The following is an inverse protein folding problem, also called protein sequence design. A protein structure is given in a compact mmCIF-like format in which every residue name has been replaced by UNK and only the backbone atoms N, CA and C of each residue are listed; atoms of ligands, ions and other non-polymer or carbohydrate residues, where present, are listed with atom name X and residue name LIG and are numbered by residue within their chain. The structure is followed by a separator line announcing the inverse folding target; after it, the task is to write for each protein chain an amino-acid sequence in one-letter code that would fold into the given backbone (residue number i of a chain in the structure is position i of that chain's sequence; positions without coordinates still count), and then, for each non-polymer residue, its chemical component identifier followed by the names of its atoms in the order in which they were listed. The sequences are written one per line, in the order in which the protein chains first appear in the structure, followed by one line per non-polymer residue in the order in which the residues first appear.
data_IF_897451995500
#
_entry.id   IF_897451995500
#
_cell.length_a   1.000
_cell.length_b   1.000
_cell.length_c   1.000
_cell.angle_alpha   90.00
_cell.angle_beta   90.00
_cell.angle_gamma   90.00
#
_symmetry.space_group_name_H-M   'P 1'
#
loop_
_entity.id
_entity.type
_entity.pdbx_description
1 polymer ?
#
# COMPACT_ATOMS: atom_id res chain seq x y z
N UNK A 1 -26.88 22.51 7.88
CA UNK A 1 -26.43 21.59 9.09
C UNK A 1 -25.34 20.54 7.84
N UNK A 2 -24.21 21.08 9.02
CA UNK A 2 -22.86 20.38 8.35
C UNK A 2 -23.06 18.29 8.15
N UNK A 3 -22.31 18.13 7.11
CA UNK A 3 -21.67 16.89 6.86
C UNK A 3 -21.84 16.01 8.50
N UNK A 4 -20.48 16.89 8.81
CA UNK A 4 -20.16 16.08 10.17
C UNK A 4 -20.97 16.42 11.18
N UNK A 5 -22.15 17.01 10.77
CA UNK A 5 -23.41 16.58 12.55
C UNK A 5 -23.76 15.25 12.59
N UNK A 6 -23.06 14.62 12.08
CA UNK A 6 -23.89 13.36 11.68
C UNK A 6 -23.03 12.51 12.42
N UNK A 7 -21.62 12.83 12.86
CA UNK A 7 -20.65 11.91 13.62
C UNK A 7 -20.59 12.78 15.35
N UNK A 8 -19.71 11.72 16.15
CA UNK A 8 -19.42 11.71 17.31
C UNK A 8 -18.28 12.79 17.18
N UNK A 9 -18.37 13.48 18.43
CA UNK A 9 -17.01 14.18 18.98
C UNK A 9 -15.67 13.79 18.31
N UNK A 10 -15.44 12.87 18.73
CA UNK A 10 -13.87 12.30 18.14
C UNK A 10 -13.89 12.33 16.68
N UNK A 11 -14.77 11.08 16.16
CA UNK A 11 -15.16 11.43 14.43
C UNK A 11 -15.54 12.50 13.62
N UNK A 12 -16.06 13.69 14.33
CA UNK A 12 -16.10 14.77 14.06
C UNK A 12 -14.19 16.10 13.79
N UNK A 13 -13.84 15.76 15.29
CA UNK A 13 -12.67 16.02 15.30
C UNK A 13 -11.44 15.58 14.58
N UNK A 14 -11.81 14.24 13.99
CA UNK A 14 -10.83 13.78 12.96
C UNK A 14 -11.38 13.74 11.65
N UNK A 15 -12.63 14.02 11.50
CA UNK A 15 -12.94 14.48 9.92
C UNK A 15 -12.57 15.68 9.17
N UNK A 16 -12.90 16.60 10.30
CA UNK A 16 -12.38 18.35 10.48
C UNK A 16 -11.27 18.48 10.36
N UNK A 17 -10.28 17.59 10.40
CA UNK A 17 -8.64 18.17 10.34
C UNK A 17 -8.41 17.72 9.15
N UNK A 18 -8.37 19.27 8.33
CA UNK A 18 -8.03 18.56 6.91
C UNK A 18 -6.44 18.73 6.59
N UNK A 19 -5.57 19.72 7.13
CA UNK A 19 -4.31 19.72 6.44
C UNK A 19 -3.66 19.28 8.08
N UNK A 20 -2.05 18.54 6.88
CA UNK A 20 -1.42 18.23 7.91
C UNK A 20 -1.58 16.68 8.06
N UNK A 21 -0.53 15.90 8.82
CA UNK A 21 -0.46 15.03 9.27
C UNK A 21 -1.57 14.47 10.38
N UNK A 22 -2.37 13.36 10.28
CA UNK A 22 -3.81 12.89 11.05
C UNK A 22 -3.63 11.35 11.34
N UNK A 23 -3.06 11.33 12.33
CA UNK A 23 -3.73 9.75 13.09
C UNK A 23 -4.66 9.52 13.66
N UNK A 24 -5.66 8.32 13.21
CA UNK A 24 -6.41 8.03 13.81
C UNK A 24 -6.31 6.97 14.48
N UNK A 25 -6.58 6.65 15.85
CA UNK A 25 -6.29 5.52 16.65
C UNK A 25 -7.68 4.92 17.08
N UNK A 26 -8.38 3.71 16.30
CA UNK A 26 -9.73 2.95 16.60
C UNK A 26 -10.19 1.77 16.39
N UNK A 27 -10.20 1.34 17.63
CA UNK A 27 -10.56 -0.20 17.90
C UNK A 27 -11.59 -0.52 16.73
N UNK A 28 -12.12 -2.06 16.83
CA UNK A 28 -13.01 -2.40 16.17
C UNK A 28 -14.77 -2.31 16.69
N UNK A 29 -15.19 -1.30 15.25
CA UNK A 29 -16.57 -1.11 15.75
C UNK A 29 -16.96 0.41 16.07
N UNK A 30 -15.59 1.51 16.27
CA UNK A 30 -15.64 2.70 16.72
C UNK A 30 -15.94 3.77 15.35
N UNK A 31 -15.94 3.09 14.10
CA UNK A 31 -16.65 4.01 13.27
C UNK A 31 -15.83 4.78 11.83
N UNK A 32 -14.40 3.61 12.05
CA UNK A 32 -12.98 3.89 11.05
C UNK A 32 -13.47 3.99 9.61
N UNK A 33 -14.22 3.71 9.07
CA UNK A 33 -14.86 4.10 7.58
C UNK A 33 -15.71 4.87 7.92
N UNK A 34 -16.55 4.88 8.35
CA UNK A 34 -17.43 6.03 8.46
C UNK A 34 -16.67 7.65 8.68
N UNK A 35 -15.54 7.43 9.95
CA UNK A 35 -14.96 8.79 9.96
C UNK A 35 -14.27 9.06 8.86
N UNK A 36 -13.53 8.10 7.78
CA UNK A 36 -13.34 8.34 6.71
C UNK A 36 -13.73 9.02 5.00
N UNK A 37 -15.00 7.98 5.46
CA UNK A 37 -16.28 8.46 4.23
C UNK A 37 -16.53 10.31 4.59
N UNK A 38 -16.96 10.22 5.47
CA UNK A 38 -17.07 11.67 6.05
C UNK A 38 -16.34 13.03 6.10
N UNK A 39 -15.17 11.99 6.18
CA UNK A 39 -14.07 13.39 5.83
C UNK A 39 -13.83 13.51 4.54
N UNK A 40 -13.95 12.45 3.62
CA UNK A 40 -14.05 12.52 2.04
C UNK A 40 -14.78 13.70 1.62
N UNK A 41 -16.23 13.46 2.02
CA UNK A 41 -17.25 14.04 1.73
C UNK A 41 -17.47 15.98 2.62
N UNK A 42 -16.77 15.68 3.76
CA UNK A 42 -16.74 17.03 4.18
C UNK A 42 -15.45 17.74 2.95
N UNK A 43 -14.63 17.23 2.59
CA UNK A 43 -13.28 18.17 2.01
C UNK A 43 -13.72 18.41 0.53
N UNK A 44 -14.61 17.86 -0.29
CA UNK A 44 -15.12 18.15 -1.06
C UNK A 44 -16.44 18.87 -1.06
N UNK A 45 -17.45 18.62 -0.05
CA UNK A 45 -18.65 19.35 -0.53
C UNK A 45 -18.66 20.52 0.47
N UNK A 46 -17.63 20.91 1.41
CA UNK A 46 -17.96 21.92 2.22
C UNK A 46 -16.53 22.70 2.49
N UNK A 47 -15.14 21.74 2.21
CA UNK A 47 -14.30 22.81 2.09
C UNK A 47 -13.44 22.92 0.23
N UNK A 48 -14.46 22.50 -0.70
CA UNK A 48 -14.25 22.45 -1.78
C UNK A 48 -12.83 22.22 -2.36
N UNK A 49 -12.62 21.31 -1.79
CA UNK A 49 -11.66 20.55 -2.37
C UNK A 49 -11.43 19.62 -3.51
N UNK A 50 -10.81 19.75 -4.65
CA UNK A 50 -11.53 19.23 -5.86
C UNK A 50 -11.16 16.95 -5.87
N UNK A 51 -11.91 16.79 -6.19
CA UNK A 51 -12.47 15.24 -6.01
C UNK A 51 -10.86 14.18 -6.35
N UNK A 52 -10.37 14.72 -7.20
CA UNK A 52 -9.34 14.78 -8.11
C UNK A 52 -8.12 14.68 -7.08
N UNK A 53 -7.93 15.42 -6.55
CA UNK A 53 -6.73 15.87 -5.36
C UNK A 53 -6.60 14.68 -4.17
N UNK A 54 -7.78 13.67 -4.25
CA UNK A 54 -7.67 12.80 -3.28
C UNK A 54 -7.65 11.24 -3.47
N UNK A 55 -6.52 10.93 -2.68
CA UNK A 55 -6.24 9.63 -2.53
C UNK A 55 -6.63 8.91 -1.29
N UNK A 56 -7.34 7.68 -1.43
CA UNK A 56 -7.66 6.75 -0.42
C UNK A 56 -7.84 5.19 -0.94
N UNK A 57 -6.59 4.79 0.06
CA UNK A 57 -5.93 3.56 -0.28
C UNK A 57 -6.01 2.70 1.21
N UNK A 58 -6.95 1.45 0.62
CA UNK A 58 -7.41 0.44 0.95
C UNK A 58 -6.39 -1.28 1.07
N UNK A 59 -6.63 -1.92 1.79
CA UNK A 59 -5.90 -3.56 1.51
C UNK A 59 -6.50 -4.20 0.32
N UNK A 60 -7.77 -3.98 0.90
CA UNK A 60 -8.90 -5.25 -0.44
C UNK A 60 -9.55 -4.63 -1.58
N UNK A 61 -9.96 -5.05 -2.66
CA UNK A 61 -10.93 -4.47 -3.69
C UNK A 61 -12.62 -4.54 -2.67
N UNK A 62 -12.78 -5.51 -1.68
CA UNK A 62 -13.89 -5.13 -1.25
C UNK A 62 -13.96 -4.18 -0.34
N UNK A 63 -13.34 -3.77 0.41
CA UNK A 63 -13.24 -2.17 1.44
C UNK A 63 -13.17 -1.21 0.20
N UNK A 64 -12.49 -1.30 -0.76
CA UNK A 64 -12.26 -0.37 -1.71
C UNK A 64 -13.31 0.16 -1.84
N UNK A 65 -14.23 -1.31 -2.92
CA UNK A 65 -15.84 -0.80 -3.31
C UNK A 65 -16.70 -0.41 -2.23
N UNK A 66 -16.42 -0.90 -1.00
CA UNK A 66 -17.55 -0.28 -0.08
C UNK A 66 -16.99 0.53 0.13
N UNK A 67 -16.19 1.21 0.18
CA UNK A 67 -15.60 2.58 1.11
C UNK A 67 -16.08 3.51 -0.52
N UNK A 68 -15.99 3.13 -1.75
CA UNK A 68 -16.29 4.26 -2.37
C UNK A 68 -18.06 4.50 -2.51
N UNK A 69 -18.60 2.94 -2.46
CA UNK A 69 -20.41 3.54 -2.35
C UNK A 69 -20.64 4.29 -1.33
N UNK A 70 -19.91 4.02 -0.04
CA UNK A 70 -20.21 5.00 0.88
C UNK A 70 -20.18 6.63 0.62
N UNK A 71 -19.01 6.82 -0.24
CA UNK A 71 -18.72 8.14 -0.80
C UNK A 71 -19.96 8.95 -1.37
N UNK A 72 -20.36 8.00 -2.55
CA UNK A 72 -20.83 7.88 -3.84
C UNK A 72 -22.28 8.33 -2.84
N UNK A 73 -23.08 7.56 -2.05
CA UNK A 73 -24.07 7.76 -1.23
C UNK A 73 -24.34 9.19 -0.78
N UNK A 74 -23.00 9.74 -0.01
CA UNK A 74 -22.55 11.14 0.51
C UNK A 74 -22.79 12.37 -0.31
N UNK A 75 -21.38 12.26 -1.89
CA UNK A 75 -21.65 13.43 -2.22
C UNK A 75 -21.67 13.38 -3.78
N UNK A 76 -22.57 12.05 -4.25
CA UNK A 76 -23.39 11.82 -5.41
C UNK A 76 -22.28 11.28 -6.84
N UNK A 77 -21.76 12.10 -7.98
CA UNK A 77 -21.32 11.51 -9.09
C UNK A 77 -19.71 12.54 -8.61
N UNK A 78 -19.77 13.18 -8.42
CA UNK A 78 -18.29 13.62 -7.31
C UNK A 78 -17.50 12.37 -6.42
N UNK A 79 -18.19 11.69 -5.90
CA UNK A 79 -17.29 10.42 -5.32
C UNK A 79 -16.65 9.36 -6.56
N UNK A 80 -17.15 9.28 -8.15
CA UNK A 80 -16.48 8.81 -9.12
C UNK A 80 -15.48 9.38 -9.59
N UNK A 81 -14.80 10.69 -9.19
CA UNK A 81 -13.33 11.32 -9.34
C UNK A 81 -12.53 11.56 -8.37
N UNK A 82 -12.80 10.61 -6.78
CA UNK A 82 -12.01 10.75 -5.68
C UNK A 82 -11.30 9.09 -6.35
N UNK A 83 -10.11 8.96 -5.99
CA UNK A 83 -9.17 8.15 -6.24
C UNK A 83 -9.56 7.04 -5.05
N UNK A 84 -10.47 6.08 -4.66
CA UNK A 84 -10.28 4.97 -3.95
C UNK A 84 -10.01 3.89 -4.14
N UNK A 85 -9.15 3.38 -3.78
CA UNK A 85 -8.28 1.79 -4.77
C UNK A 85 -7.10 1.02 -3.45
N UNK A 86 -7.36 -0.28 -4.00
CA UNK A 86 -6.05 -1.05 -2.91
C UNK A 86 -4.89 -0.26 -3.14
N UNK A 87 -3.36 -0.39 -2.60
CA UNK A 87 -2.08 -0.56 -3.20
C UNK A 87 -1.66 -1.02 -4.79
N UNK A 88 -1.89 -1.85 -4.52
CA UNK A 88 -1.83 -3.23 -5.92
C UNK A 88 -2.91 -2.22 -7.36
N UNK A 89 -3.99 -1.87 -7.03
CA UNK A 89 -4.81 -1.29 -8.72
C UNK A 89 -4.58 0.25 -8.45
N UNK A 90 -3.95 1.40 -7.22
CA UNK A 90 -3.41 1.95 -7.80
C UNK A 90 -1.52 2.46 -8.61
N UNK A 91 -0.82 1.44 -8.20
CA UNK A 91 0.51 1.13 -8.50
C UNK A 91 0.26 0.67 -9.70
N UNK A 92 -0.73 -0.28 -10.22
CA UNK A 92 -0.78 -0.90 -11.60
C UNK A 92 -1.55 0.13 -12.77
N UNK A 93 -2.13 1.46 -12.23
CA UNK A 93 -2.24 2.35 -12.89
C UNK A 93 -1.31 3.10 -12.96
N UNK A 94 -0.29 3.93 -12.65
CA UNK A 94 0.36 3.98 -12.79
C UNK A 94 1.58 3.54 -13.06
N UNK A 95 1.44 2.34 -13.68
CA UNK A 95 2.71 1.41 -14.09
C UNK A 95 2.34 1.16 -15.82
N UNK A 96 1.08 1.34 -15.62
CA UNK A 96 0.19 1.30 -17.15
C UNK A 96 0.78 2.36 -17.78
N UNK A 97 0.83 3.65 -17.17
CA UNK A 97 1.26 4.69 -17.86
C UNK A 97 2.29 5.41 -17.89
N UNK A 98 2.87 5.14 -16.83
CA UNK A 98 4.76 5.11 -16.80
C UNK A 98 6.13 4.21 -16.91
N UNK A 99 4.97 3.03 -16.73
CA UNK A 99 6.22 1.69 -17.34
C UNK A 99 7.04 1.48 -18.18
N UNK A 100 6.87 2.67 -19.21
CA UNK A 100 7.97 2.16 -20.06
C UNK A 100 9.30 3.56 -19.30
N UNK A 101 9.01 4.30 -18.39
CA UNK A 101 10.43 4.45 -17.86
C UNK A 101 11.35 3.44 -17.38
N UNK A 102 10.22 2.80 -16.90
CA UNK A 102 11.50 1.53 -16.35
C UNK A 102 11.48 0.53 -17.30
N UNK A 103 11.19 0.48 -18.57
CA UNK A 103 11.55 -0.83 -19.65
C UNK A 103 10.34 -1.44 -19.67
N UNK A 104 9.29 -1.37 -19.41
CA UNK A 104 7.88 -2.03 -19.68
C UNK A 104 7.18 -1.24 -20.95
N UNK A 105 6.67 -2.37 -21.67
CA UNK A 105 5.81 -1.84 -22.59
C UNK A 105 4.44 -1.94 -21.61
N UNK A 106 3.25 -0.61 -22.50
CA UNK A 106 2.05 -0.71 -21.13
C UNK A 106 1.49 -2.08 -21.55
N UNK A 107 1.47 -2.88 -22.07
CA UNK A 107 0.32 -4.09 -22.22
C UNK A 107 1.73 -5.60 -21.57
N UNK A 108 2.18 -5.32 -20.38
CA UNK A 108 2.94 -6.16 -19.64
C UNK A 108 1.63 -7.02 -19.26
N UNK A 109 2.41 -8.23 -19.17
CA UNK A 109 1.31 -9.46 -18.14
C UNK A 109 1.92 -9.02 -16.92
N UNK A 110 1.21 -9.73 -16.24
CA UNK A 110 0.84 -10.26 -14.74
C UNK A 110 0.62 -11.68 -14.71
N UNK A 111 1.77 -11.79 -13.71
CA UNK A 111 2.01 -13.73 -13.73
C UNK A 111 1.38 -13.29 -11.94
N UNK A 112 -0.29 -14.81 -12.17
CA UNK A 112 -0.61 -15.48 -10.83
C UNK A 112 0.29 -16.52 -10.46
N UNK A 113 -0.02 -16.75 -9.25
CA UNK A 113 1.13 -17.50 -8.13
C UNK A 113 1.23 -18.71 -8.84
N UNK A 114 0.68 -19.35 -10.31
CA UNK A 114 1.15 -20.78 -10.55
C UNK A 114 2.41 -20.01 -11.74
N UNK A 115 1.90 -19.09 -12.85
CA UNK A 115 3.19 -18.79 -13.81
C UNK A 115 4.61 -18.66 -12.40
N UNK A 116 4.49 -17.88 -11.56
CA UNK A 116 5.60 -17.68 -10.41
C UNK A 116 5.97 -18.79 -10.41
N UNK A 117 5.60 -20.03 -9.56
CA UNK A 117 5.98 -21.31 -9.87
C UNK A 117 6.95 -21.70 -10.81
N UNK A 118 5.78 -21.72 -12.17
CA UNK A 118 6.52 -22.21 -13.30
C UNK A 118 7.87 -21.94 -13.29
N UNK A 119 7.75 -20.82 -13.75
CA UNK A 119 9.24 -20.07 -13.71
C UNK A 119 10.17 -20.22 -12.75
N UNK A 120 10.29 -20.39 -11.72
CA UNK A 120 10.79 -20.96 -10.24
C UNK A 120 10.94 -22.56 -10.48
N UNK A 121 10.24 -23.03 -11.07
CA UNK A 121 10.69 -24.76 -11.31
C UNK A 121 11.36 -24.90 -12.26
N UNK A 122 11.34 -23.90 -13.43
CA UNK A 122 12.03 -24.05 -14.19
C UNK A 122 13.61 -23.48 -14.24
N UNK A 123 14.14 -22.56 -13.63
CA UNK A 123 15.23 -21.94 -13.02
C UNK A 123 15.96 -23.29 -12.09
N UNK A 124 14.67 -23.57 -11.31
CA UNK A 124 15.52 -24.88 -10.47
C UNK A 124 15.86 -25.99 -10.98
N UNK A 125 15.39 -26.53 -12.54
CA UNK A 125 15.64 -27.38 -13.18
C UNK A 125 17.02 -26.82 -14.04
N UNK A 126 17.32 -25.70 -14.69
CA UNK A 126 18.51 -25.08 -14.91
C UNK A 126 19.70 -25.24 -14.37
N UNK A 127 19.29 -25.15 -12.88
CA UNK A 127 20.25 -24.86 -11.79
C UNK A 127 20.54 -26.21 -11.39
N UNK A 128 19.65 -27.10 -11.64
CA UNK A 128 19.88 -28.45 -10.99
C UNK A 128 20.11 -28.97 -9.85
N UNK A 129 18.82 -28.31 -9.15
CA UNK A 129 19.16 -27.89 -7.98
C UNK A 129 18.65 -29.44 -7.43
N UNK A 130 18.90 -30.50 -6.12
CA UNK A 130 18.17 -31.43 -6.09
C UNK A 130 18.05 -31.40 -4.65
N UNK A 131 17.63 -30.49 -3.78
CA UNK A 131 17.91 -30.38 -2.75
C UNK A 131 15.58 -30.57 -2.32
N UNK A 132 15.64 -31.51 -1.68
CA UNK A 132 13.95 -32.38 -1.81
C UNK A 132 13.57 -31.24 -0.90
N UNK A 133 14.42 -29.94 0.26
CA UNK A 133 13.41 -29.49 0.97
C UNK A 133 12.93 -28.10 -0.03
N UNK A 134 13.64 -27.82 -0.93
CA UNK A 134 13.44 -26.55 -1.20
C UNK A 134 12.34 -27.17 -2.90
N UNK A 135 11.12 -26.70 -2.47
CA UNK A 135 10.25 -26.71 -3.60
C UNK A 135 9.97 -25.36 -4.15
N UNK A 136 9.61 -25.55 -5.52
CA UNK A 136 9.24 -24.38 -6.25
C UNK A 136 8.49 -23.11 -5.30
N UNK A 137 7.38 -23.46 -4.98
CA UNK A 137 6.58 -22.67 -4.28
C UNK A 137 6.82 -22.43 -2.86
N UNK A 138 7.91 -22.79 -2.06
CA UNK A 138 8.34 -22.40 -0.73
C UNK A 138 9.38 -21.36 -1.46
N UNK A 139 10.29 -21.45 -2.86
CA UNK A 139 11.11 -20.27 -3.15
C UNK A 139 10.23 -19.40 -3.80
N UNK A 140 9.14 -19.46 -4.51
CA UNK A 140 8.26 -18.25 -4.77
C UNK A 140 7.91 -17.72 -3.82
N UNK A 141 7.66 -18.13 -2.30
CA UNK A 141 6.59 -17.75 -1.44
C UNK A 141 7.73 -16.72 -0.75
N UNK A 142 9.06 -17.34 -0.58
CA UNK A 142 10.34 -16.89 -0.28
C UNK A 142 10.62 -15.07 -1.04
N UNK A 143 10.63 -15.16 -2.07
CA UNK A 143 10.95 -14.46 -3.26
C UNK A 143 9.76 -13.23 -3.11
N UNK A 144 8.63 -13.77 -2.76
CA UNK A 144 7.59 -12.89 -2.55
C UNK A 144 7.42 -11.63 -1.66
N UNK A 145 7.69 -12.55 -0.39
CA UNK A 145 8.28 -11.93 1.02
C UNK A 145 9.29 -10.75 0.53
N UNK A 146 10.68 -11.47 0.28
CA UNK A 146 11.43 -10.53 -0.20
C UNK A 146 11.54 -8.72 -0.73
N UNK A 147 10.71 -9.34 -2.00
CA UNK A 147 10.18 -8.09 -2.59
C UNK A 147 9.43 -7.14 -1.78
N UNK A 148 8.34 -7.38 -0.59
CA UNK A 148 7.57 -6.74 0.03
C UNK A 148 8.25 -6.43 1.11
N UNK A 149 9.66 -6.98 1.78
CA UNK A 149 10.05 -6.18 2.55
C UNK A 149 11.10 -5.19 1.59
N UNK A 150 11.32 -5.28 0.53
CA UNK A 150 12.15 -4.28 -0.27
C UNK A 150 13.58 -4.77 -0.33
N UNK A 151 13.79 -5.92 0.17
CA UNK A 151 15.04 -6.76 -0.06
C UNK A 151 15.71 -7.32 -1.57
N UNK A 152 16.63 -6.70 -1.79
CA UNK A 152 17.21 -7.43 -3.12
C UNK A 152 17.92 -8.88 -2.87
N UNK A 153 17.93 -9.35 -4.53
CA UNK A 153 18.37 -11.00 -4.43
C UNK A 153 20.23 -10.68 -3.66
N UNK A 154 20.79 -9.40 -3.77
CA UNK A 154 22.68 -9.27 -3.43
C UNK A 154 22.83 -9.05 -1.73
N UNK A 155 21.10 -8.60 -1.19
CA UNK A 155 21.50 -7.84 0.03
C UNK A 155 20.77 -9.44 1.09
N UNK A 156 20.17 -10.07 0.50
CA UNK A 156 19.44 -11.29 0.87
C UNK A 156 20.57 -12.24 0.70
N UNK A 157 21.28 -12.30 -0.40
CA UNK A 157 22.67 -13.17 -0.47
C UNK A 157 23.71 -12.66 0.59
N UNK A 158 23.95 -11.49 1.12
CA UNK A 158 24.98 -11.28 1.84
C UNK A 158 24.32 -11.70 3.29
N UNK A 159 23.05 -11.22 3.89
CA UNK A 159 22.51 -12.26 4.64
C UNK A 159 22.74 -13.43 5.19
N UNK A 160 22.35 -13.83 4.11
CA UNK A 160 22.33 -15.71 3.80
C UNK A 160 24.13 -16.08 3.99
N UNK A 161 24.80 -15.85 3.32
CA UNK A 161 26.57 -15.71 2.62
C UNK A 161 26.73 -17.22 4.32
N UNK A 162 26.59 -17.45 5.04
CA UNK A 162 26.79 -18.93 5.77
C UNK A 162 25.55 -20.15 5.26
N UNK A 163 24.44 -19.27 4.64
CA UNK A 163 23.62 -20.86 4.62
C UNK A 163 23.45 -20.97 3.05
N UNK A 164 23.85 -22.24 2.66
CA UNK A 164 23.74 -22.66 1.09
C UNK A 164 22.65 -22.63 0.26
N UNK A 165 21.50 -23.07 1.27
CA UNK A 165 19.96 -22.54 0.56
C UNK A 165 19.97 -21.45 0.74
N UNK A 166 19.97 -20.36 1.15
CA UNK A 166 20.35 -18.75 1.12
C UNK A 166 20.95 -18.58 -0.04
N UNK A 167 22.18 -18.88 -0.18
CA UNK A 167 22.66 -18.57 -1.24
C UNK A 167 22.16 -19.04 -2.82
N UNK A 168 21.35 -20.46 -3.10
CA UNK A 168 20.42 -21.03 -4.38
C UNK A 168 19.52 -19.91 -4.03
N UNK A 169 18.25 -19.74 -3.16
CA UNK A 169 17.69 -18.88 -3.21
C UNK A 169 17.94 -17.68 -3.84
N UNK A 170 18.98 -16.63 -3.17
CA UNK A 170 19.16 -16.11 -3.76
C UNK A 170 19.49 -15.41 -5.56
N UNK A 171 20.21 -16.42 -6.07
CA UNK A 171 20.59 -16.87 -7.44
C UNK A 171 19.04 -17.45 -7.99
N UNK A 172 18.17 -18.27 -7.69
CA UNK A 172 16.90 -18.18 -8.46
C UNK A 172 16.27 -16.89 -8.61
N UNK A 173 16.12 -16.13 -7.21
CA UNK A 173 15.87 -14.87 -6.74
C UNK A 173 16.42 -13.63 -8.07
N UNK A 174 17.47 -13.76 -8.25
CA UNK A 174 18.25 -12.80 -9.40
C UNK A 174 17.85 -13.56 -10.99
N UNK A 175 17.85 -14.60 -11.15
CA UNK A 175 17.30 -15.03 -12.02
C UNK A 175 16.07 -14.99 -12.75
N UNK A 176 15.16 -15.24 -11.58
CA UNK A 176 13.58 -14.99 -11.48
C UNK A 176 13.05 -13.66 -12.16
N UNK A 177 13.60 -12.56 -11.55
CA UNK A 177 13.40 -11.40 -12.10
C UNK A 177 13.89 -10.86 -13.30
N UNK A 178 14.95 -11.50 -13.95
CA UNK A 178 15.62 -11.42 -14.82
C UNK A 178 14.82 -12.01 -15.99
N UNK A 179 14.30 -13.39 -15.67
CA UNK A 179 13.04 -13.84 -16.57
C UNK A 179 11.62 -13.09 -16.85
N UNK A 180 11.12 -12.58 -15.41
CA UNK A 180 9.83 -11.52 -15.76
C UNK A 180 10.15 -10.60 -16.77
N UNK A 181 11.46 -9.74 -16.35
CA UNK A 181 11.76 -8.25 -17.07
C UNK A 181 12.23 -9.00 -18.58
N UNK A 182 12.57 -9.89 -19.10
CA UNK A 182 12.78 -10.04 -20.50
C UNK A 182 11.48 -10.45 -21.47
N UNK A 183 10.53 -11.18 -20.46
CA UNK A 183 9.15 -11.30 -20.84
C UNK A 183 7.94 -10.44 -20.51
N UNK A 184 8.71 -9.28 -20.53
CA UNK A 184 7.51 -7.93 -20.39
C UNK A 184 6.73 -8.25 -19.04
N UNK A 185 7.18 -9.26 -18.09
CA UNK A 185 6.01 -9.46 -16.98
C UNK A 185 6.22 -8.63 -15.75
N UNK A 186 5.02 -9.12 -14.56
CA UNK A 186 5.32 -8.92 -13.47
C UNK A 186 4.77 -9.69 -12.69
N UNK A 187 4.96 -9.80 -11.65
CA UNK A 187 4.39 -10.23 -10.66
C UNK A 187 3.65 -9.56 -9.52
N UNK A 188 2.75 -10.08 -8.68
CA UNK A 188 1.82 -9.34 -7.82
C UNK A 188 2.63 -8.56 -6.90
N UNK A 189 3.64 -9.05 -6.32
CA UNK A 189 4.97 -7.96 -5.59
C UNK A 189 5.35 -7.08 -6.69
N UNK A 190 5.44 -7.27 -7.61
CA UNK A 190 6.17 -6.30 -8.68
C UNK A 190 5.99 -5.06 -8.79
N UNK A 191 4.59 -5.30 -8.75
CA UNK A 191 3.51 -3.76 -8.91
C UNK A 191 4.10 -2.97 -8.14
N UNK A 192 3.76 -3.42 -6.63
CA UNK A 192 4.64 -2.31 -5.62
C UNK A 192 5.98 -2.10 -5.81
N UNK A 193 6.86 -2.81 -5.99
CA UNK A 193 8.06 -2.63 -5.90
C UNK A 193 8.79 -1.78 -7.38
N UNK A 194 7.91 -2.16 -8.75
CA UNK A 194 7.62 -1.03 -9.86
C UNK A 194 7.25 0.44 -9.22
N UNK A 195 6.34 -0.07 -8.63
CA UNK A 195 5.71 1.44 -8.00
C UNK A 195 6.37 2.37 -7.58
N UNK A 196 7.21 1.78 -6.51
CA UNK A 196 8.02 2.48 -5.26
C UNK A 196 9.18 2.79 -6.44
N UNK A 197 9.98 2.18 -7.28
CA UNK A 197 11.02 2.50 -8.12
C UNK A 197 10.73 3.76 -9.31
N UNK A 198 9.09 3.52 -9.68
CA UNK A 198 8.75 4.90 -10.59
C UNK A 198 8.71 5.79 -9.56
N UNK A 199 8.64 5.55 -8.76
CA UNK A 199 8.13 7.01 -7.53
C UNK A 199 9.72 7.56 -7.26
N UNK A 200 10.84 7.19 -7.48
CA UNK A 200 11.99 7.44 -7.43
C UNK A 200 12.69 8.26 -8.78
N UNK A 201 11.81 8.45 -9.42
CA UNK A 201 11.98 9.41 -10.52
C UNK A 201 11.20 10.56 -10.14
N UNK A 202 12.01 11.58 -10.80
CA UNK A 202 11.61 12.87 -9.86
C UNK A 202 10.09 13.37 -10.64
N UNK A 203 10.57 13.25 -11.91
CA UNK A 203 9.09 14.53 -12.54
C UNK A 203 7.88 13.33 -12.70
N UNK A 204 7.99 12.16 -12.35
CA UNK A 204 6.98 11.08 -12.23
C UNK A 204 6.61 11.53 -10.68
N UNK A 205 7.61 11.78 -10.17
CA UNK A 205 6.98 11.74 -7.80
C UNK A 205 6.33 13.39 -8.43
N UNK A 206 6.37 14.28 -9.00
CA UNK A 206 6.24 15.67 -8.73
C UNK A 206 4.97 15.71 -9.13
N UNK A 207 4.81 15.14 -10.67
CA UNK A 207 2.96 14.69 -11.07
C UNK A 207 2.28 14.05 -9.85
N UNK A 208 2.68 12.97 -9.78
CA UNK A 208 1.85 12.48 -8.73
C UNK A 208 1.44 13.18 -7.30
N UNK A 209 2.43 13.56 -6.73
CA UNK A 209 2.47 14.82 -5.47
C UNK A 209 1.30 15.40 -5.93
N UNK A 210 1.37 16.38 -7.07
CA UNK A 210 0.65 17.24 -7.33
C UNK A 210 -0.61 16.80 -7.78
N UNK A 211 -0.93 16.28 -8.10
CA UNK A 211 -2.15 15.32 -8.21
C UNK A 211 -3.36 14.54 -7.03
N UNK A 212 -2.22 13.99 -6.07
CA UNK A 212 -2.66 13.76 -4.78
C UNK A 212 -2.28 14.36 -3.78
N UNK A 213 -3.15 15.27 -3.25
CA UNK A 213 -2.56 16.73 -2.47
C UNK A 213 -2.69 16.09 -0.91
N UNK A 214 -4.25 14.93 -1.04
CA UNK A 214 -4.56 14.29 -0.04
C UNK A 214 -4.69 13.21 0.23
N UNK A 215 -4.36 11.88 1.02
CA UNK A 215 -3.67 10.98 0.84
C UNK A 215 -4.40 10.67 2.16
N UNK A 216 -5.34 9.63 2.37
CA UNK A 216 -5.67 8.59 3.28
C UNK A 216 -5.64 7.22 2.79
N UNK A 217 -5.45 6.40 4.48
CA UNK A 217 -4.89 4.72 4.27
C UNK A 217 -5.54 4.10 5.32
N UNK A 218 -6.39 3.70 5.06
CA UNK A 218 -6.98 2.57 5.91
C UNK A 218 -6.70 1.34 6.34
N UNK A 219 -6.42 0.96 7.73
CA UNK A 219 -5.62 -0.36 8.39
C UNK A 219 -4.61 -0.47 8.59
N UNK A 220 -3.44 1.04 8.64
CA UNK A 220 -2.09 1.73 8.75
C UNK A 220 -1.15 0.38 9.03
N UNK A 221 -1.84 -0.33 10.33
CA UNK A 221 -1.47 -1.29 10.65
C UNK A 221 -0.62 -2.24 10.50
N UNK A 222 -1.61 -2.61 8.98
CA UNK A 222 -1.16 -3.75 7.77
C UNK A 222 -0.48 -3.78 6.64
N UNK A 223 -0.30 -2.35 6.64
CA UNK A 223 0.98 -1.81 5.76
C UNK A 223 2.46 -2.47 5.72
N UNK A 224 3.02 -3.22 4.62
CA UNK A 224 4.30 -4.05 5.03
C UNK A 224 5.17 -2.55 4.31
N UNK A 225 6.87 -3.10 3.85
CA UNK A 225 7.88 -1.79 3.79
C UNK A 225 7.79 -1.20 2.94
N UNK A 226 6.69 -2.14 1.56
CA UNK A 226 7.41 -1.30 0.22
C UNK A 226 6.14 -0.46 0.10
N UNK A 227 4.66 -0.95 1.00
CA UNK A 227 3.75 -0.21 0.62
C UNK A 227 3.73 1.43 1.13
N UNK A 228 4.37 1.65 2.51
CA UNK A 228 4.81 2.59 3.93
C UNK A 228 5.66 3.51 2.75
N UNK A 229 6.62 3.01 2.28
CA UNK A 229 7.56 3.73 1.28
C UNK A 229 6.49 4.55 0.59
N UNK A 230 5.96 3.57 -0.66
CA UNK A 230 5.07 4.27 -1.13
C UNK A 230 4.10 5.68 -0.69
N UNK A 231 3.65 5.09 0.26
CA UNK A 231 2.85 6.68 0.80
C UNK A 231 3.28 7.65 1.37
N UNK A 232 4.63 7.72 1.75
CA UNK A 232 6.15 8.76 2.62
C UNK A 232 6.12 9.83 1.37
N UNK A 233 6.51 8.68 0.01
CA UNK A 233 6.84 9.54 -1.05
C UNK A 233 5.68 9.98 -1.99
N UNK A 234 4.58 9.82 -1.90
CA UNK A 234 4.11 10.86 -2.21
C UNK A 234 3.17 11.77 -1.42
N UNK A 235 2.92 11.35 0.17
CA UNK A 235 3.08 12.48 0.85
C UNK A 235 3.63 13.54 1.55
N UNK A 236 5.04 13.45 0.88
CA UNK A 236 6.05 14.22 1.38
C UNK A 236 5.97 15.53 1.18
N UNK A 237 5.88 15.94 -0.04
CA UNK A 237 5.56 17.12 -0.43
C UNK A 237 4.51 18.26 -0.12
N UNK A 238 3.07 17.76 0.21
CA UNK A 238 2.04 18.38 0.89
C UNK A 238 1.87 18.15 2.78
N UNK A 239 2.12 17.22 2.81
CA UNK A 239 2.30 16.68 4.33
C UNK A 239 0.88 16.57 4.64
N UNK A 240 0.15 16.09 3.80
CA UNK A 240 -1.63 15.95 3.78
C UNK A 240 -1.99 14.61 4.05
N UNK A 241 -1.63 13.87 4.82
CA UNK A 241 -1.46 12.39 5.28
C UNK A 241 -2.98 11.72 6.58
N UNK A 242 -3.63 11.21 6.16
CA UNK A 242 -4.71 10.86 7.71
C UNK A 242 -4.29 9.45 7.35
N UNK A 243 -4.13 8.46 7.95
CA UNK A 243 -3.66 7.37 8.42
C UNK A 243 -4.73 6.77 9.26
N UNK A 244 -5.45 5.17 9.69
CA UNK A 244 -5.76 5.20 10.54
C UNK A 244 -6.04 3.36 10.50
N UNK A 245 -4.98 3.46 11.89
CA UNK A 245 -4.93 2.43 12.40
C UNK A 245 -6.05 1.59 13.83
N UNK A 246 -5.96 0.06 13.91
CA UNK A 246 -6.07 -0.51 15.38
C UNK A 246 -5.63 -0.91 16.12
N UNK A 247 -5.25 0.33 17.03
CA UNK A 247 -4.36 0.08 18.75
C UNK A 247 -4.56 -1.41 19.22
N UNK A 248 -5.31 -1.99 19.20
CA UNK A 248 -5.32 -3.75 19.54
C UNK A 248 -4.98 -4.48 18.49
N UNK A 249 -5.20 -4.00 17.28
CA UNK A 249 -4.31 -5.24 16.74
C UNK A 249 -2.77 -5.03 16.36
N UNK A 250 -2.25 -3.99 16.79
CA UNK A 250 -1.07 -3.74 17.16
C UNK A 250 -0.79 -4.39 18.50
N UNK A 251 -1.09 -5.06 19.33
CA UNK A 251 -0.97 -5.12 20.55
C UNK A 251 -0.73 -6.96 20.33
N UNK A 252 -1.72 -7.48 19.47
CA UNK A 252 -1.51 -9.11 19.03
C UNK A 252 -0.64 -9.17 18.03
N UNK A 253 0.64 -9.22 18.25
CA UNK A 253 2.09 -9.31 17.31
C UNK A 253 2.04 -10.53 16.94
N UNK A 254 0.98 -11.78 16.48
CA UNK A 254 1.35 -13.26 16.41
C UNK A 254 1.33 -13.31 14.54
N UNK A 255 1.03 -11.77 13.97
CA UNK A 255 1.02 -12.01 12.58
C UNK A 255 2.14 -10.78 11.92
N UNK A 256 3.30 -10.94 13.08
CA UNK A 256 4.06 -9.45 11.78
C UNK A 256 3.04 -8.19 11.46
N UNK A 257 1.83 -8.06 12.12
CA UNK A 257 1.41 -6.75 12.15
C UNK A 257 2.13 -5.71 13.18
N UNK A 258 2.59 -5.00 12.04
CA UNK A 258 3.96 -3.96 12.48
C UNK A 258 2.87 -2.66 13.49
N UNK A 259 3.75 -2.48 14.61
CA UNK A 259 3.01 -1.17 15.45
C UNK A 259 4.55 -0.18 15.77
N UNK A 260 5.18 -0.78 14.56
CA UNK A 260 6.58 -0.24 14.12
C UNK A 260 5.63 1.00 13.36
N UNK A 261 5.07 0.97 12.22
CA UNK A 261 4.56 1.16 11.38
C UNK A 261 3.67 2.66 11.84
N UNK A 262 3.00 2.65 12.91
CA UNK A 262 2.50 3.48 13.87
C UNK A 262 3.91 4.81 14.64
N UNK A 263 4.04 3.63 15.39
CA UNK A 263 5.12 4.84 15.60
C UNK A 263 6.33 5.09 14.74
N UNK A 264 6.55 4.62 13.51
CA UNK A 264 7.18 5.43 12.40
C UNK A 264 6.69 6.57 11.91
N UNK A 265 5.01 6.27 12.25
CA UNK A 265 4.21 7.74 11.36
C UNK A 265 4.70 8.68 12.07
N UNK A 266 4.29 8.54 13.78
CA UNK A 266 4.55 9.67 14.51
C UNK A 266 5.93 10.46 14.27
N UNK A 267 6.86 9.55 14.51
CA UNK A 267 8.51 9.52 14.00
C UNK A 267 8.63 10.56 13.06
N UNK A 268 8.10 10.09 11.63
CA UNK A 268 7.94 10.93 10.18
C UNK A 268 7.12 12.08 10.15
N UNK A 269 6.32 11.93 11.23
CA UNK A 269 5.33 13.53 11.16
C UNK A 269 5.41 13.85 12.59
N UNK A 270 6.18 14.58 13.30
CA UNK A 270 6.19 14.78 14.80
C UNK A 270 5.09 15.90 14.93
N UNK A 271 4.43 16.76 13.93
CA UNK A 271 3.77 17.37 14.33
C UNK A 271 2.08 17.16 13.97
N UNK A 272 2.29 15.46 13.71
CA UNK A 272 0.84 15.01 13.60
C UNK A 272 -0.22 15.00 14.61
N UNK A 273 -1.07 15.49 14.26
CA UNK A 273 -2.79 15.15 15.10
C UNK A 273 -2.92 13.26 15.41
N UNK A 274 -3.25 13.24 16.59
CA UNK A 274 -3.42 12.07 16.95
C UNK A 274 -5.10 11.97 17.68
N UNK A 275 -5.64 11.35 17.06
CA UNK A 275 -7.42 11.08 17.57
C UNK A 275 -7.98 9.97 17.75
N UNK A 276 -8.29 9.63 18.93
CA UNK A 276 -8.52 8.11 19.32
C UNK A 276 -9.88 8.01 19.22
N UNK A 277 -10.67 7.18 18.50
CA UNK A 277 -12.07 7.14 18.57
C UNK A 277 -12.31 5.48 19.92
N UNK A 278 -13.07 6.17 20.52
CA UNK A 278 -12.92 5.04 21.95
C UNK A 278 -14.37 4.72 21.97
N UNK A 279 -15.67 4.96 21.31
CA UNK A 279 -17.08 4.85 20.88
C UNK A 279 -17.04 3.25 20.32
N UNK A 280 -17.61 2.29 20.77
CA UNK A 280 -17.76 1.19 19.86
C UNK A 280 -19.19 0.90 19.64
N UNK A 281 -19.65 1.32 18.57
CA UNK A 281 -21.40 1.09 17.61
C UNK A 281 -21.21 -0.46 17.48
N UNK A 282 -20.78 -1.63 17.67
CA UNK A 282 -20.91 -3.04 17.67
C UNK A 282 -21.21 -3.72 18.66
N UNK A 283 -21.67 -3.37 19.45
CA UNK A 283 -22.61 -4.16 20.76
C UNK A 283 -23.49 -3.88 20.83
#
# INVERSE_FOLDING_TARGET
MSILDKLNDKQREAASKIDGALLILAGAGSGKTRTITYRIAHMVEEIGISPYKILAVTFTNKAAKEMKERVESLIGEDAKRVMVSTFHSFGLRLLRVYGDRLGYSANFTIYDTDDQKRVVKNIMKELVIKDKNLKEGIIASIISKLKEESISPDEYETTEKYNENGKIIAEVYRRYNSVLKNNNAMDFSDILVNTDRLLDIPDILDKVQDKFRYIMVDEYQDTNNIQYKIVNKIAKKYGNICVVGDENQSIYGFRGANIQNILNFEKDYPDATVVKLEENYRS
#
